data_IF_783844332894
#
_entry.id   IF_783844332894
#
_cell.length_a   1.000
_cell.length_b   1.000
_cell.length_c   1.000
_cell.angle_alpha   90.00
_cell.angle_beta   90.00
_cell.angle_gamma   90.00
#
_symmetry.space_group_name_H-M   'P 1'
#
loop_
_entity.id
_entity.type
_entity.pdbx_description
1 polymer ?
#
# COMPACT_ATOMS: atom_id res chain seq x y z
N UNK A 1 -17.24 -16.28 -4.54
CA UNK A 1 -17.92 -17.61 -5.30
C UNK A 1 -19.30 -17.74 -4.41
N UNK A 2 -19.55 -17.28 -3.48
CA UNK A 2 -20.97 -17.71 -3.21
C UNK A 2 -22.02 -16.34 -3.38
N UNK A 3 -21.28 -15.35 -3.82
CA UNK A 3 -22.33 -14.00 -4.17
C UNK A 3 -22.82 -13.50 -3.15
N UNK A 4 -21.97 -13.26 -1.63
CA UNK A 4 -22.05 -12.80 -0.68
C UNK A 4 -21.71 -11.00 -0.81
N UNK A 5 -20.37 -10.77 -1.68
CA UNK A 5 -20.06 -9.49 -2.07
C UNK A 5 -19.59 -9.17 -3.23
N UNK A 6 -19.95 -8.04 -3.69
CA UNK A 6 -19.76 -7.74 -5.26
C UNK A 6 -18.39 -7.59 -5.53
N UNK A 7 -17.39 -6.99 -4.74
CA UNK A 7 -16.10 -6.85 -5.16
C UNK A 7 -15.45 -6.95 -3.62
N UNK A 8 -14.12 -6.96 -3.98
CA UNK A 8 -13.41 -7.43 -2.60
C UNK A 8 -11.76 -6.89 -3.32
N UNK A 9 -11.15 -5.93 -2.34
CA UNK A 9 -9.36 -5.66 -2.38
C UNK A 9 -8.89 -6.59 -1.31
N UNK A 10 -6.93 -6.79 -1.82
CA UNK A 10 -6.54 -7.38 -0.74
C UNK A 10 -4.75 -7.09 -0.40
N UNK A 11 -3.98 -7.13 -1.90
CA UNK A 11 -2.96 -6.70 -1.47
C UNK A 11 -2.57 -5.97 -2.85
N UNK A 12 -2.62 -7.03 -3.86
CA UNK A 12 -1.61 -6.89 -5.14
C UNK A 12 -1.64 -8.24 -6.17
N UNK A 13 -0.88 -8.20 -7.38
CA UNK A 13 -1.24 -9.11 -8.15
C UNK A 13 -0.67 -10.57 -8.31
N UNK A 14 0.59 -10.71 -6.99
CA UNK A 14 0.99 -12.12 -6.67
C UNK A 14 -0.17 -12.42 -5.35
N UNK A 15 -0.13 -11.83 -4.81
CA UNK A 15 -1.11 -12.48 -3.62
C UNK A 15 -2.48 -12.93 -4.28
N UNK A 16 -3.26 -11.72 -5.01
CA UNK A 16 -4.80 -11.84 -5.56
C UNK A 16 -4.67 -12.83 -6.07
N UNK A 17 -3.59 -13.33 -6.90
CA UNK A 17 -3.35 -14.33 -7.83
C UNK A 17 -3.92 -16.28 -7.15
N UNK A 18 -2.87 -15.93 -5.99
CA UNK A 18 -2.92 -17.16 -5.18
C UNK A 18 -4.03 -17.20 -4.39
N UNK A 19 -4.46 -16.58 -4.32
CA UNK A 19 -6.24 -16.06 -3.29
C UNK A 19 -7.41 -16.46 -4.26
N UNK A 20 -6.88 -16.53 -5.61
CA UNK A 20 -8.22 -17.42 -6.44
C UNK A 20 -9.22 -16.49 -7.36
N UNK A 21 -9.25 -15.06 -6.84
CA UNK A 21 -9.95 -14.03 -6.80
C UNK A 21 -10.55 -13.86 -8.38
N UNK A 22 -9.80 -14.21 -9.42
CA UNK A 22 -9.55 -14.08 -10.82
C UNK A 22 -10.53 -15.21 -11.24
N UNK A 23 -10.74 -16.42 -10.77
CA UNK A 23 -11.62 -17.46 -10.78
C UNK A 23 -13.04 -16.79 -10.74
N UNK A 24 -13.77 -15.99 -10.01
CA UNK A 24 -14.89 -15.28 -9.60
C UNK A 24 -15.01 -14.12 -10.60
N UNK A 25 -14.10 -12.90 -10.01
CA UNK A 25 -14.22 -11.96 -10.40
C UNK A 25 -13.18 -11.12 -11.81
N UNK A 26 -13.28 -10.63 -12.87
CA UNK A 26 -12.39 -10.62 -14.44
C UNK A 26 -12.47 -9.25 -14.68
N UNK A 27 -12.43 -8.33 -13.75
CA UNK A 27 -12.27 -6.64 -13.66
C UNK A 27 -11.31 -6.29 -12.47
N UNK A 28 -10.40 -6.18 -12.49
CA UNK A 28 -8.99 -5.86 -11.41
C UNK A 28 -8.48 -4.31 -11.62
N UNK A 29 -9.20 -3.50 -11.05
CA UNK A 29 -9.16 -2.18 -10.65
C UNK A 29 -7.58 -1.72 -10.56
N UNK A 30 -7.10 -0.37 -10.67
CA UNK A 30 -6.27 -0.11 -9.77
C UNK A 30 -6.19 1.85 -10.27
N UNK A 31 -5.65 2.72 -9.57
CA UNK A 31 -4.00 2.04 -7.94
C UNK A 31 -5.43 2.01 -6.73
N UNK A 32 -5.11 0.87 -5.71
CA UNK A 32 -5.90 0.76 -4.88
C UNK A 32 -5.31 2.58 -3.27
N UNK A 33 -6.02 3.41 -3.95
CA UNK A 33 -5.95 4.47 -3.29
C UNK A 33 -5.88 4.82 -1.80
N UNK A 34 -6.64 4.02 -1.19
CA UNK A 34 -6.66 3.73 0.51
C UNK A 34 -5.39 2.93 1.33
N UNK A 35 -4.65 2.41 0.27
CA UNK A 35 -3.85 1.73 0.46
C UNK A 35 -1.80 1.93 -0.56
N UNK A 36 -1.25 3.30 -0.48
CA UNK A 36 -0.36 3.59 -1.46
C UNK A 36 0.86 3.06 -0.64
N UNK A 37 1.16 2.33 -0.06
CA UNK A 37 2.48 1.62 0.85
C UNK A 37 2.17 1.28 2.09
N UNK A 38 1.69 0.35 2.03
CA UNK A 38 1.25 -0.08 3.42
C UNK A 38 2.76 -0.54 4.40
N UNK A 39 2.65 -0.42 5.47
CA UNK A 39 3.93 -0.68 6.75
C UNK A 39 3.53 -2.02 7.55
N UNK A 40 4.02 -3.02 8.06
CA UNK A 40 3.43 -4.02 8.79
C UNK A 40 4.33 -3.65 9.98
N UNK A 41 3.53 -4.10 10.88
CA UNK A 41 4.03 -4.03 12.37
C UNK A 41 3.98 -5.23 13.11
N UNK A 42 5.06 -5.32 13.99
CA UNK A 42 5.10 -6.18 14.63
C UNK A 42 5.04 -5.58 16.22
N UNK A 43 4.01 -5.93 16.81
CA UNK A 43 3.24 -5.73 18.17
C UNK A 43 3.93 -6.77 19.55
N UNK A 44 4.42 -6.34 20.21
CA UNK A 44 5.28 -6.60 21.35
C UNK A 44 4.80 -6.06 22.80
N UNK A 45 4.82 -7.23 23.73
CA UNK A 45 4.21 -7.24 25.37
C UNK A 45 5.55 -5.79 25.66
N UNK A 46 5.42 -4.99 26.04
CA UNK A 46 6.27 -3.69 26.56
C UNK A 46 7.18 -4.26 27.28
N UNK A 47 6.44 -5.02 27.97
CA UNK A 47 7.21 -5.32 29.77
C UNK A 47 7.86 -6.58 29.22
N UNK A 48 7.49 -7.16 28.21
CA UNK A 48 8.11 -8.50 27.82
C UNK A 48 9.39 -7.76 26.68
N UNK A 49 9.08 -7.27 26.23
CA UNK A 49 10.60 -6.26 25.23
C UNK A 49 11.66 -5.71 26.09
N UNK A 50 11.49 -4.91 27.21
CA UNK A 50 12.19 -4.85 28.27
C UNK A 50 13.18 -5.27 29.13
N UNK A 51 12.49 -6.58 29.55
CA UNK A 51 12.80 -7.71 29.81
C UNK A 51 14.38 -8.50 29.19
N UNK A 52 14.12 -8.06 27.56
CA UNK A 52 15.20 -8.31 26.95
C UNK A 52 16.37 -7.90 27.30
N UNK A 53 17.80 -8.36 27.04
CA UNK A 53 19.17 -8.17 27.26
C UNK A 53 18.93 -6.48 25.58
N UNK A 54 19.89 -5.84 25.96
CA UNK A 54 19.87 -4.82 25.28
C UNK A 54 20.11 -5.03 23.39
N UNK A 55 21.35 -5.91 23.75
CA UNK A 55 21.42 -6.46 22.22
C UNK A 55 20.55 -7.07 21.85
N UNK A 56 19.47 -7.78 22.18
CA UNK A 56 18.08 -8.60 21.81
C UNK A 56 17.48 -7.24 21.38
N UNK A 57 16.89 -6.33 22.16
CA UNK A 57 16.19 -5.01 21.47
C UNK A 57 16.79 -4.56 20.55
N UNK A 58 18.06 -4.40 20.37
CA UNK A 58 18.48 -4.03 18.91
C UNK A 58 18.89 -4.97 17.62
N UNK A 59 19.02 -6.25 17.66
CA UNK A 59 18.72 -6.84 16.79
C UNK A 59 16.97 -6.89 16.37
N UNK A 60 16.33 -7.22 17.17
CA UNK A 60 14.64 -7.11 17.30
C UNK A 60 14.62 -5.64 16.09
N UNK A 61 15.24 -4.48 16.74
CA UNK A 61 15.18 -3.50 15.91
C UNK A 61 15.48 -3.32 14.65
N UNK A 62 16.51 -4.33 13.98
CA UNK A 62 17.36 -4.35 12.50
C UNK A 62 16.71 -5.54 12.10
N UNK A 63 16.16 -6.48 12.56
CA UNK A 63 15.76 -7.62 11.90
C UNK A 63 13.78 -7.14 11.58
N UNK A 64 13.76 -6.38 12.19
CA UNK A 64 12.05 -5.70 11.61
C UNK A 64 12.56 -4.91 10.38
N UNK A 65 13.51 -3.66 10.40
CA UNK A 65 13.71 -3.14 9.87
C UNK A 65 14.51 -4.06 7.87
N UNK A 66 14.87 -5.19 8.24
CA UNK A 66 15.34 -5.49 7.28
C UNK A 66 14.53 -6.21 6.47
N UNK A 67 13.61 -7.20 7.80
CA UNK A 67 12.09 -7.62 7.47
C UNK A 67 11.53 -6.65 6.27
N UNK A 68 10.82 -5.50 6.54
CA UNK A 68 10.29 -4.60 5.63
C UNK A 68 10.61 -3.90 3.95
N UNK A 69 12.30 -4.47 4.42
CA UNK A 69 13.08 -3.85 3.39
C UNK A 69 12.92 -5.30 2.28
N UNK A 70 13.35 -6.11 2.63
CA UNK A 70 13.20 -7.64 1.70
C UNK A 70 11.75 -8.52 1.52
N UNK A 71 11.25 -7.61 2.35
CA UNK A 71 9.28 -8.29 1.63
C UNK A 71 9.08 -6.71 0.81
N UNK A 72 9.03 -5.48 0.85
CA UNK A 72 9.24 -5.09 -0.41
C UNK A 72 10.02 -4.94 -1.69
N UNK A 73 10.89 -5.59 -1.44
CA UNK A 73 11.86 -6.36 -2.81
C UNK A 73 11.06 -7.07 -3.46
N UNK A 74 10.79 -7.87 -2.69
CA UNK A 74 9.96 -9.65 -3.04
C UNK A 74 8.69 -8.82 -3.84
N UNK A 75 7.97 -8.05 -3.15
CA UNK A 75 6.54 -7.75 -3.75
C UNK A 75 6.86 -6.95 -5.26
N UNK A 76 8.27 -6.40 -5.33
CA UNK A 76 8.44 -5.26 -6.43
C UNK A 76 9.32 -6.56 -7.47
N UNK A 77 9.80 -7.47 -6.69
CA UNK A 77 9.77 -8.88 -8.08
C UNK A 77 9.00 -10.17 -8.30
N UNK A 78 8.00 -9.96 -7.50
CA UNK A 78 6.89 -11.07 -7.80
C UNK A 78 5.67 -10.25 -8.50
N UNK A 79 5.26 -9.57 -8.21
CA UNK A 79 4.16 -8.76 -8.73
C UNK A 79 3.64 -8.55 -10.15
N UNK A 80 5.08 -8.07 -10.67
CA UNK A 80 5.03 -8.08 -12.53
C UNK A 80 4.71 -9.34 -13.18
N UNK A 81 5.29 -10.61 -12.86
CA UNK A 81 4.81 -11.68 -13.56
C UNK A 81 3.57 -12.31 -13.34
N UNK A 82 3.31 -12.48 -12.00
CA UNK A 82 1.82 -12.29 -11.39
C UNK A 82 0.78 -11.69 -12.16
N UNK A 83 1.16 -10.38 -12.35
CA UNK A 83 0.01 -9.92 -13.07
C UNK A 83 -0.40 -9.98 -14.74
N UNK A 84 1.13 -10.58 -15.22
CA UNK A 84 1.17 -11.09 -16.67
C UNK A 84 0.79 -12.19 -16.97
N UNK A 85 0.41 -13.17 -15.88
CA UNK A 85 -0.22 -14.45 -15.44
C UNK A 85 -1.58 -14.42 -15.35
N UNK A 86 -2.43 -13.32 -14.98
CA UNK A 86 -3.90 -12.79 -14.47
C UNK A 86 -4.18 -12.24 -15.52
N UNK A 87 -3.28 -11.64 -16.46
CA UNK A 87 -3.93 -11.00 -17.67
C UNK A 87 -4.62 -12.43 -18.81
N UNK A 88 -3.10 -12.85 -19.29
CA UNK A 88 -2.57 -13.60 -20.24
C UNK A 88 -3.11 -14.95 -20.49
N UNK A 89 -3.31 -15.54 -18.97
CA UNK A 89 -3.40 -17.11 -18.83
C UNK A 89 -4.53 -16.67 -18.11
N UNK A 90 -5.54 -16.20 -17.23
CA UNK A 90 -6.38 -16.23 -16.74
C UNK A 90 -7.65 -15.01 -16.90
N UNK A 91 -7.18 -14.32 -18.04
CA UNK A 91 -7.98 -13.58 -18.66
C UNK A 91 -8.69 -12.32 -17.76
N UNK A 92 -7.86 -11.87 -16.62
CA UNK A 92 -8.63 -10.50 -16.27
C UNK A 92 -7.95 -9.36 -17.15
N UNK A 93 -9.28 -8.46 -16.56
CA UNK A 93 -9.08 -7.15 -17.78
C UNK A 93 -8.86 -6.09 -16.79
N UNK A 94 -7.42 -5.33 -17.03
CA UNK A 94 -7.11 -4.18 -15.54
C UNK A 94 -7.44 -2.41 -16.09
N UNK A 95 -8.44 -2.38 -14.86
CA UNK A 95 -8.85 -0.97 -15.22
C UNK A 95 -8.04 0.07 -14.15
N UNK A 96 -8.07 1.36 -15.32
CA UNK A 96 -7.63 2.42 -14.55
C UNK A 96 -9.22 2.86 -13.68
N UNK A 97 -9.00 3.55 -12.48
CA UNK A 97 -10.59 4.14 -11.63
C UNK A 97 -10.39 5.97 -12.73
N UNK A 98 -11.46 5.97 -13.54
CA UNK A 98 -12.03 7.31 -13.66
C UNK A 98 -11.51 8.14 -13.16
N UNK A 99 -10.86 9.67 -13.77
CA UNK A 99 -10.96 10.83 -12.62
C UNK A 99 -11.58 11.27 -12.16
N UNK A 100 -13.06 11.22 -12.15
CA UNK A 100 -13.98 11.18 -11.53
C UNK A 100 -14.12 10.57 -10.02
N UNK A 101 -13.78 9.68 -10.35
CA UNK A 101 -13.28 8.60 -8.93
C UNK A 101 -12.64 8.69 -8.16
N UNK A 102 -11.34 9.38 -8.85
CA UNK A 102 -10.00 9.67 -7.90
C UNK A 102 -10.33 10.45 -7.20
N UNK A 103 -10.98 11.84 -7.88
CA UNK A 103 -10.75 13.14 -7.73
C UNK A 103 -12.23 13.22 -5.95
N UNK A 104 -13.01 11.92 -6.70
CA UNK A 104 -13.81 11.77 -5.10
C UNK A 104 -13.19 11.08 -3.99
N UNK A 105 -12.87 9.91 -4.39
CA UNK A 105 -12.00 9.83 -3.42
C UNK A 105 -10.66 10.07 -2.64
N UNK A 106 -10.18 11.15 -3.29
CA UNK A 106 -9.24 12.23 -2.98
C UNK A 106 -10.24 12.91 -1.70
N UNK A 107 -10.87 13.73 -2.43
CA UNK A 107 -11.15 14.64 -1.55
C UNK A 107 -11.88 14.44 -0.25
N UNK A 108 -13.09 12.91 -0.51
CA UNK A 108 -13.80 12.40 0.61
C UNK A 108 -12.22 11.97 1.66
N UNK A 109 -11.01 11.09 0.96
CA UNK A 109 -9.76 10.68 1.96
C UNK A 109 -9.92 11.56 3.07
N UNK A 110 -9.47 12.97 2.32
CA UNK A 110 -8.81 13.80 3.21
C UNK A 110 -10.09 14.56 4.26
N UNK A 111 -11.13 14.79 4.03
CA UNK A 111 -12.42 15.50 4.45
C UNK A 111 -12.70 14.07 6.00
N UNK A 112 -12.45 12.67 5.75
CA UNK A 112 -12.12 12.06 7.11
C UNK A 112 -11.07 12.09 7.68
N UNK A 113 -9.78 12.38 7.17
CA UNK A 113 -9.00 12.11 8.15
C UNK A 113 -9.06 13.71 8.91
N UNK A 114 -9.32 14.68 8.21
CA UNK A 114 -10.05 15.87 9.01
C UNK A 114 -10.63 15.52 10.22
N UNK A 115 -12.01 15.08 9.82
CA UNK A 115 -12.72 14.61 10.68
C UNK A 115 -12.33 13.48 11.92
N UNK A 116 -11.66 12.75 11.67
CA UNK A 116 -10.84 11.76 12.37
C UNK A 116 -9.95 13.04 13.60
N UNK A 117 -9.00 14.02 13.05
CA UNK A 117 -8.31 15.10 13.45
C UNK A 117 -8.80 15.73 14.88
N UNK A 118 -10.05 15.98 14.18
CA UNK A 118 -10.80 17.04 14.83
C UNK A 118 -11.33 16.07 16.00
N UNK A 119 -12.03 14.64 15.91
CA UNK A 119 -12.41 13.94 16.99
C UNK A 119 -11.12 13.47 17.82
N UNK A 120 -10.09 13.58 17.65
CA UNK A 120 -8.98 12.46 18.60
C UNK A 120 -7.76 13.27 18.62
N UNK A 121 -7.42 13.78 20.04
CA UNK A 121 -5.73 14.48 19.60
C UNK A 121 -4.78 13.72 19.84
N UNK A 122 -4.95 12.17 19.74
CA UNK A 122 -3.73 11.26 19.57
C UNK A 122 -3.38 11.04 17.78
N UNK A 123 -5.11 11.12 17.53
CA UNK A 123 -4.73 10.93 15.72
C UNK A 123 -4.48 12.10 15.20
N UNK A 124 -4.80 13.40 15.49
CA UNK A 124 -4.29 14.63 14.80
C UNK A 124 -2.81 14.44 15.17
N UNK A 125 -1.93 14.42 16.46
CA UNK A 125 -0.53 14.46 16.28
C UNK A 125 0.26 13.82 15.59
N UNK A 126 -0.56 12.21 15.31
CA UNK A 126 0.26 11.50 13.96
C UNK A 126 -0.34 12.12 13.01
N UNK A 127 -1.32 12.18 12.60
CA UNK A 127 -2.09 12.85 10.79
C UNK A 127 -0.82 14.27 10.83
N UNK A 128 -0.85 15.17 11.92
CA UNK A 128 -0.57 16.47 11.53
C UNK A 128 1.47 16.32 11.43
N UNK A 129 2.08 15.38 11.94
CA UNK A 129 3.20 14.76 11.39
C UNK A 129 3.96 14.42 10.32
N UNK A 130 2.30 13.57 10.01
CA UNK A 130 2.48 12.70 8.42
C UNK A 130 1.97 13.35 7.71
N UNK A 131 1.13 14.63 7.39
CA UNK A 131 0.82 15.48 7.04
C UNK A 131 2.18 16.53 6.49
N UNK A 132 2.65 16.90 7.47
CA UNK A 132 3.76 17.58 7.58
C UNK A 132 4.78 17.30 6.25
N UNK A 133 5.33 16.05 6.60
CA UNK A 133 6.06 15.05 6.03
C UNK A 133 5.99 14.86 4.96
N UNK A 134 4.82 14.46 4.28
CA UNK A 134 4.11 14.44 3.18
C UNK A 134 4.17 15.70 1.95
N UNK A 135 3.80 16.81 2.51
CA UNK A 135 3.46 17.92 1.78
C UNK A 135 5.28 18.72 1.54
N UNK A 136 6.29 18.21 2.78
CA UNK A 136 7.57 18.10 2.03
C UNK A 136 8.01 17.42 0.85
N UNK A 137 7.41 15.75 1.21
CA UNK A 137 8.06 14.85 0.39
C UNK A 137 7.66 14.57 -1.54
N UNK A 138 6.27 15.06 -1.42
CA UNK A 138 5.51 15.12 -2.78
C UNK A 138 5.84 15.67 -3.90
N UNK A 139 5.64 17.10 -3.65
CA UNK A 139 6.89 18.07 -4.78
C UNK A 139 8.02 17.07 -5.19
N UNK A 140 9.12 17.25 -4.75
CA UNK A 140 10.32 16.44 -4.83
C UNK A 140 10.18 14.92 -5.67
N UNK A 141 8.72 14.05 -4.62
CA UNK A 141 8.78 12.69 -5.97
C UNK A 141 8.35 12.83 -6.98
N UNK A 142 7.08 13.79 -6.61
CA UNK A 142 6.35 14.44 -7.77
C UNK A 142 7.45 14.87 -9.31
N UNK A 143 8.24 15.98 -8.77
CA UNK A 143 8.85 16.94 -9.61
C UNK A 143 10.23 16.08 -10.34
N UNK A 144 10.86 15.10 -9.73
CA UNK A 144 12.00 14.53 -9.77
C UNK A 144 11.44 12.70 -10.37
N UNK A 145 10.86 11.96 -9.36
CA UNK A 145 11.01 10.53 -9.28
C UNK A 145 9.93 9.93 -10.30
N UNK A 146 8.85 10.76 -10.41
CA UNK A 146 7.64 10.40 -10.80
C UNK A 146 8.02 11.17 -12.62
N UNK A 147 8.89 12.18 -12.56
CA UNK A 147 9.23 12.83 -13.74
C UNK A 147 9.95 11.92 -14.76
N UNK A 148 11.15 11.36 -13.91
CA UNK A 148 12.05 10.21 -14.47
C UNK A 148 11.58 8.92 -14.71
N UNK A 149 9.82 8.24 -13.86
CA UNK A 149 9.42 6.93 -14.24
C UNK A 149 8.54 7.32 -15.42
N UNK A 150 7.97 8.01 -16.01
CA UNK A 150 6.87 8.86 -16.72
C UNK A 150 7.72 8.52 -17.95
N UNK A 151 9.06 9.69 -18.03
CA UNK A 151 9.99 9.69 -19.40
C UNK A 151 10.61 7.92 -19.40
N UNK A 152 11.06 7.59 -18.83
CA UNK A 152 11.70 6.32 -18.74
C UNK A 152 11.09 4.96 -19.25
N UNK A 153 9.29 4.89 -18.41
CA UNK A 153 9.25 3.34 -18.44
C UNK A 153 8.16 3.32 -19.71
N UNK A 154 7.98 4.45 -20.43
CA UNK A 154 6.98 4.19 -21.76
C UNK A 154 7.72 4.01 -22.41
N UNK A 155 8.79 3.97 -22.57
CA UNK A 155 10.18 3.76 -23.45
C UNK A 155 10.18 2.20 -23.92
N UNK A 156 9.86 1.41 -23.15
CA UNK A 156 10.72 -0.04 -22.70
C UNK A 156 9.05 -0.94 -23.12
#
# INVERSE_FOLDING_TARGET
>A
ERGAIDATEWVGPYDDEKLGFHQVAKNYYYPGWWEPGVSMSLLIDMEEFNRLPTAYQEILRAACGESFANRLAAYDAANPPALRRLVNDHGVTVHEYSADIMDAAWRESNAYLEEQAAADASFRRVYESFKAFRDLQWPYAGGNELAYQLSAFRRV
#
